data_IF_996441947766
#
_entry.id   IF_996441947766
#
_cell.length_a   1.000
_cell.length_b   1.000
_cell.length_c   1.000
_cell.angle_alpha   90.00
_cell.angle_beta   90.00
_cell.angle_gamma   90.00
#
_symmetry.space_group_name_H-M   'P 1'
#
loop_
_entity.id
_entity.type
_entity.pdbx_description
1 polymer ?
#
# COMPACT_ATOMS: atom_id res chain seq x y z
N UNK A 1 -6.47 -28.37 43.76
CA UNK A 1 -7.19 -28.86 42.79
C UNK A 1 -8.45 -27.77 42.40
N UNK A 2 -8.56 -27.02 43.63
CA UNK A 2 -9.36 -26.26 43.01
C UNK A 2 -9.07 -24.57 42.78
N UNK A 3 -7.58 -24.08 43.76
CA UNK A 3 -6.72 -23.15 43.25
C UNK A 3 -6.54 -23.03 42.07
N UNK A 4 -6.16 -24.34 41.47
CA UNK A 4 -5.58 -24.48 39.81
C UNK A 4 -6.26 -24.43 38.93
N UNK A 5 -7.72 -24.81 39.21
CA UNK A 5 -8.96 -24.31 38.25
C UNK A 5 -9.19 -23.01 37.98
N UNK A 6 -8.97 -22.51 39.50
CA UNK A 6 -9.74 -20.42 39.41
C UNK A 6 -8.22 -19.91 38.62
N UNK A 7 -7.24 -20.27 39.13
CA UNK A 7 -6.00 -19.77 38.51
C UNK A 7 -5.80 -20.23 36.81
N UNK A 8 -6.08 -21.55 36.31
CA UNK A 8 -6.57 -21.35 34.84
C UNK A 8 -7.13 -20.45 34.28
N UNK A 9 -8.68 -20.62 34.67
CA UNK A 9 -10.19 -19.83 34.21
C UNK A 9 -9.31 -18.26 34.13
N UNK A 10 -8.67 -17.59 35.41
CA UNK A 10 -8.51 -16.10 35.63
C UNK A 10 -7.29 -16.37 34.36
N UNK A 11 -5.92 -17.46 33.93
CA UNK A 11 -5.17 -16.50 32.86
C UNK A 11 -6.24 -17.18 31.43
N UNK A 12 -7.17 -17.43 31.41
CA UNK A 12 -7.68 -18.16 30.12
C UNK A 12 -8.72 -16.24 30.11
N UNK A 13 -9.31 -15.60 30.94
CA UNK A 13 -9.94 -14.41 30.67
C UNK A 13 -9.04 -13.42 30.68
N UNK A 14 -7.70 -13.62 31.01
CA UNK A 14 -6.80 -12.46 31.34
C UNK A 14 -6.12 -12.32 29.66
N UNK A 15 -6.54 -13.28 28.88
CA UNK A 15 -5.55 -13.16 27.61
C UNK A 15 -6.99 -12.71 26.78
N UNK A 16 -8.20 -13.02 26.98
CA UNK A 16 -9.17 -12.25 26.56
C UNK A 16 -9.04 -10.73 26.24
N UNK A 17 -9.27 -9.76 27.81
CA UNK A 17 -9.22 -8.80 28.81
C UNK A 17 -8.16 -8.08 27.83
N UNK A 18 -6.70 -8.46 27.56
CA UNK A 18 -5.23 -7.92 26.72
C UNK A 18 -5.32 -8.31 25.52
N UNK A 19 -6.26 -8.99 24.97
CA UNK A 19 -6.70 -9.34 23.50
C UNK A 19 -7.46 -8.09 22.89
N UNK A 20 -8.93 -7.47 24.23
CA UNK A 20 -9.69 -6.84 24.19
C UNK A 20 -9.10 -5.41 24.27
N UNK A 21 -7.99 -5.34 24.87
CA UNK A 21 -7.33 -3.85 25.55
C UNK A 21 -6.66 -3.31 24.12
N UNK A 22 -5.84 -4.69 23.55
CA UNK A 22 -5.26 -4.03 22.29
C UNK A 22 -5.85 -3.59 21.21
N UNK A 23 -7.29 -4.34 20.85
CA UNK A 23 -8.33 -4.38 19.91
C UNK A 23 -8.83 -2.79 19.98
N UNK A 24 -9.36 -2.42 21.29
CA UNK A 24 -9.59 -0.64 21.44
C UNK A 24 -8.66 -0.13 21.02
N UNK A 25 -7.41 -0.47 21.29
CA UNK A 25 -6.22 0.91 21.47
C UNK A 25 -5.59 0.99 19.85
N UNK A 26 -6.12 -0.31 18.92
CA UNK A 26 -5.79 -0.03 17.69
C UNK A 26 -6.71 0.46 16.56
N UNK A 27 -7.78 -0.08 16.85
CA UNK A 27 -9.52 0.69 16.95
C UNK A 27 -9.16 2.29 16.47
N UNK A 28 -8.90 2.70 17.98
CA UNK A 28 -8.87 4.25 18.62
C UNK A 28 -7.46 5.10 17.77
N UNK A 29 -6.51 4.29 17.67
CA UNK A 29 -5.18 4.90 17.27
C UNK A 29 -5.38 4.78 15.56
N UNK A 30 -6.01 4.08 15.10
CA UNK A 30 -5.94 3.92 13.73
C UNK A 30 -7.05 4.24 12.80
N UNK A 31 -8.27 4.13 13.04
CA UNK A 31 -9.72 4.04 12.47
C UNK A 31 -9.46 5.70 12.31
N UNK A 32 -9.60 6.81 13.26
CA UNK A 32 -9.87 8.07 13.23
C UNK A 32 -9.05 8.62 12.12
N UNK A 33 -7.59 8.19 12.52
CA UNK A 33 -6.26 8.74 10.95
C UNK A 33 -6.78 8.46 9.82
N UNK A 34 -7.27 7.08 9.72
CA UNK A 34 -7.70 6.60 8.33
C UNK A 34 -8.77 6.92 7.86
N UNK A 35 -9.99 7.55 8.41
CA UNK A 35 -11.25 7.85 7.94
C UNK A 35 -10.56 9.54 7.89
N UNK A 36 -9.87 10.51 8.56
CA UNK A 36 -9.57 11.51 8.23
C UNK A 36 -8.74 11.58 6.97
N UNK A 37 -7.67 10.76 6.69
CA UNK A 37 -6.97 10.94 5.33
C UNK A 37 -8.09 10.05 4.30
N UNK A 38 -8.85 9.38 4.21
CA UNK A 38 -9.66 9.10 3.12
C UNK A 38 -10.77 10.13 2.59
N UNK A 39 -11.00 11.20 3.92
CA UNK A 39 -11.92 12.34 4.09
C UNK A 39 -11.40 13.31 3.13
N UNK A 40 -10.09 13.48 3.27
CA UNK A 40 -9.25 14.95 2.66
C UNK A 40 -8.66 14.24 1.48
N UNK A 41 -8.30 13.02 0.76
CA UNK A 41 -8.58 12.39 -0.29
C UNK A 41 -9.14 12.46 -1.10
N UNK A 42 -10.49 12.08 -0.63
CA UNK A 42 -12.03 12.20 -1.71
C UNK A 42 -12.21 13.82 -1.88
N UNK A 43 -11.98 14.67 -1.30
CA UNK A 43 -12.08 15.85 -1.36
C UNK A 43 -11.31 16.46 -2.40
N UNK A 44 -10.03 16.28 -1.81
CA UNK A 44 -9.04 16.78 -2.74
C UNK A 44 -9.41 15.66 -4.13
N UNK A 45 -9.52 15.03 -4.37
CA UNK A 45 -10.22 13.75 -5.79
C UNK A 45 -11.37 14.83 -6.35
N UNK A 46 -12.24 14.87 -5.62
CA UNK A 46 -13.43 16.05 -6.12
C UNK A 46 -13.16 17.10 -6.79
N UNK A 47 -12.85 18.09 -5.87
CA UNK A 47 -12.47 18.97 -6.26
C UNK A 47 -11.25 19.67 -7.62
N UNK A 48 -10.57 18.47 -8.02
CA UNK A 48 -9.96 18.18 -8.88
C UNK A 48 -10.83 17.53 -10.30
N UNK A 49 -11.06 16.40 -9.81
CA UNK A 49 -12.41 16.38 -11.08
C UNK A 49 -11.73 14.96 -11.44
N UNK A 50 -12.73 13.85 -11.47
CA UNK A 50 -12.24 12.40 -11.87
C UNK A 50 -11.40 12.45 -13.17
N UNK A 51 -12.26 13.21 -14.18
CA UNK A 51 -11.46 13.56 -15.40
C UNK A 51 -9.81 14.14 -15.86
N UNK A 52 -9.95 14.58 -14.97
CA UNK A 52 -8.11 14.99 -14.36
C UNK A 52 -7.52 14.18 -14.23
N UNK A 53 -7.83 13.33 -13.25
CA UNK A 53 -7.13 12.25 -12.68
C UNK A 53 -6.92 11.00 -14.27
N UNK A 54 -8.11 10.83 -14.61
CA UNK A 54 -7.96 10.25 -15.42
C UNK A 54 -7.04 10.35 -16.68
N UNK A 55 -6.92 11.84 -17.72
CA UNK A 55 -6.26 12.79 -18.49
C UNK A 55 -4.98 12.65 -17.59
N UNK A 56 -4.59 12.62 -16.51
CA UNK A 56 -3.27 12.07 -15.96
C UNK A 56 -2.73 10.84 -16.41
N UNK A 57 -3.42 9.79 -16.01
CA UNK A 57 -2.64 8.52 -16.29
C UNK A 57 -2.98 8.22 -17.76
N UNK A 58 -3.17 8.75 -18.66
CA UNK A 58 -3.70 8.92 -19.94
C UNK A 58 -2.19 9.29 -20.27
N UNK A 59 -1.73 10.50 -20.06
CA UNK A 59 -0.40 11.00 -20.14
C UNK A 59 0.83 10.47 -19.24
N UNK A 60 0.84 9.64 -18.62
CA UNK A 60 1.65 8.96 -17.98
C UNK A 60 1.98 7.84 -18.85
N UNK A 61 0.73 7.16 -19.69
CA UNK A 61 1.42 5.82 -20.38
C UNK A 61 1.81 5.99 -21.68
N UNK A 62 2.45 7.67 -22.20
CA UNK A 62 3.21 7.46 -23.19
C UNK A 62 4.71 7.75 -22.83
N UNK A 63 5.21 7.45 -21.31
CA UNK A 63 6.12 7.84 -20.82
C UNK A 63 7.20 6.42 -19.44
N UNK A 64 8.04 5.47 -19.50
CA UNK A 64 7.95 4.52 -19.00
C UNK A 64 8.35 5.04 -17.44
N UNK A 65 9.06 6.29 -17.61
CA UNK A 65 9.38 6.47 -16.04
C UNK A 65 8.03 6.93 -15.81
N UNK A 66 7.55 7.55 -16.06
CA UNK A 66 6.37 8.20 -15.51
C UNK A 66 4.91 7.24 -15.13
N UNK A 67 5.34 5.74 -16.22
CA UNK A 67 4.04 5.10 -16.17
C UNK A 67 4.41 4.07 -14.39
N UNK A 68 5.95 3.73 -14.29
CA UNK A 68 6.30 2.62 -13.52
C UNK A 68 6.49 3.85 -12.30
N UNK A 69 7.02 4.76 -12.41
CA UNK A 69 7.54 5.58 -10.92
C UNK A 69 6.32 6.38 -10.42
N UNK A 70 6.08 7.41 -11.05
CA UNK A 70 5.09 8.75 -11.02
C UNK A 70 3.50 8.27 -10.83
N UNK A 71 3.11 7.42 -12.24
CA UNK A 71 1.86 7.21 -11.79
C UNK A 71 1.19 6.32 -10.23
N UNK A 72 1.81 4.91 -10.29
CA UNK A 72 1.41 3.88 -9.48
C UNK A 72 2.45 4.91 -7.94
N UNK A 73 3.17 5.58 -7.44
CA UNK A 73 3.37 6.65 -6.53
C UNK A 73 1.98 7.95 -6.40
N UNK A 74 1.69 8.26 -7.31
CA UNK A 74 0.42 8.95 -7.25
C UNK A 74 -1.04 8.41 -6.82
N UNK A 75 -1.04 7.47 -7.67
CA UNK A 75 -2.25 6.77 -7.59
C UNK A 75 -2.61 5.95 -6.01
N UNK A 76 -1.53 5.17 -5.57
CA UNK A 76 -1.19 4.59 -4.07
C UNK A 76 -1.55 5.86 -3.45
N UNK A 77 -0.84 7.17 -3.36
CA UNK A 77 -1.56 8.57 -2.53
C UNK A 77 -2.56 8.75 -3.08
N UNK A 78 -3.12 8.64 -4.14
CA UNK A 78 -4.84 9.44 -4.38
C UNK A 78 -5.70 8.66 -3.97
N UNK A 79 -5.79 7.53 -4.57
CA UNK A 79 -6.32 6.40 -4.75
C UNK A 79 -6.53 5.65 -2.87
N UNK A 80 -5.33 5.01 -3.07
CA UNK A 80 -5.26 4.34 -2.06
C UNK A 80 -5.19 2.31 -2.65
N UNK A 81 -5.29 1.64 -1.54
CA UNK A 81 -5.13 0.39 -2.46
C UNK A 81 -6.88 -0.54 -1.83
N UNK A 82 -7.57 -0.98 -2.95
CA UNK A 82 -7.44 -1.42 -3.92
C UNK A 82 -7.17 -0.40 -5.20
N UNK A 83 -8.12 0.88 -5.70
CA UNK A 83 -8.26 1.80 -6.52
C UNK A 83 -7.21 2.57 -7.41
N UNK A 84 -5.75 2.24 -6.20
CA UNK A 84 -4.99 2.37 -6.91
C UNK A 84 -4.51 1.59 -7.97
N UNK A 85 -4.83 0.37 -8.21
CA UNK A 85 -4.55 -0.42 -9.38
C UNK A 85 -4.97 -0.49 -10.31
N UNK A 86 -6.57 -0.42 -10.16
CA UNK A 86 -7.43 0.20 -11.57
C UNK A 86 -7.21 1.24 -12.63
N UNK A 87 -5.95 2.61 -12.04
CA UNK A 87 -5.24 2.95 -13.23
C UNK A 87 -4.16 2.11 -13.88
N UNK A 88 -4.33 0.97 -14.03
CA UNK A 88 -3.78 0.19 -14.88
C UNK A 88 -4.43 0.00 -16.07
N UNK A 89 -5.89 0.04 -15.89
CA UNK A 89 -6.53 0.31 -17.14
C UNK A 89 -6.24 1.37 -18.21
N UNK A 90 -5.54 2.70 -17.65
CA UNK A 90 -5.42 3.45 -18.68
C UNK A 90 -3.90 3.12 -19.43
N UNK A 91 -3.38 2.01 -19.05
CA UNK A 91 -1.96 1.36 -19.62
C UNK A 91 -1.82 0.41 -21.10
N UNK A 92 -1.28 0.80 -21.69
CA UNK A 92 -1.08 -0.64 -22.78
C UNK A 92 -0.84 -1.58 -21.92
N UNK A 93 -1.54 -2.92 -22.67
CA UNK A 93 -1.85 -4.66 -22.14
C UNK A 93 -0.29 -4.94 -21.33
N UNK A 94 1.20 -4.37 -22.50
CA UNK A 94 2.05 -5.17 -22.10
C UNK A 94 2.58 -4.08 -20.73
N UNK A 95 2.43 -2.47 -20.71
CA UNK A 95 3.08 -1.79 -19.10
C UNK A 95 2.87 -2.50 -18.09
N UNK A 96 1.11 -2.70 -18.00
CA UNK A 96 0.12 -3.28 -17.09
C UNK A 96 0.93 -4.06 -15.48
N UNK A 97 1.69 -5.56 -16.03
CA UNK A 97 2.68 -6.08 -15.23
C UNK A 97 3.15 -5.42 -14.48
N UNK A 98 3.95 -4.78 -14.77
CA UNK A 98 5.11 -3.30 -14.58
C UNK A 98 4.44 -2.29 -13.20
N UNK A 99 3.35 -1.91 -14.04
CA UNK A 99 2.55 -0.63 -13.37
C UNK A 99 1.93 -1.21 -12.20
N UNK A 100 1.51 -2.75 -12.22
CA UNK A 100 0.45 -3.94 -11.31
C UNK A 100 1.79 -3.51 -10.06
N UNK A 101 3.22 -4.16 -10.70
CA UNK A 101 4.50 -4.55 -9.62
C UNK A 101 4.31 -3.37 -8.82
N UNK A 102 4.90 -2.06 -9.18
CA UNK A 102 5.06 -0.98 -8.92
C UNK A 102 3.74 -0.57 -7.70
N UNK A 103 2.71 -0.26 -8.32
CA UNK A 103 1.71 0.31 -7.47
C UNK A 103 1.16 -0.27 -6.21
N UNK A 104 1.53 -2.10 -6.28
CA UNK A 104 1.43 -2.88 -5.01
C UNK A 104 2.33 -2.67 -4.17
N UNK A 105 3.48 -2.36 -4.40
CA UNK A 105 4.82 -2.48 -3.11
C UNK A 105 4.49 -0.69 -2.44
N UNK A 106 4.23 -0.24 -3.96
CA UNK A 106 4.07 1.70 -2.89
C UNK A 106 2.67 1.49 -2.04
N UNK A 107 1.63 1.36 -2.09
CA UNK A 107 0.90 0.28 -1.45
C UNK A 107 1.09 0.24 0.46
N UNK A 108 2.50 -0.90 0.38
CA UNK A 108 2.64 -1.14 1.38
C UNK A 108 3.92 -0.50 1.89
N UNK A 109 4.71 0.39 1.66
CA UNK A 109 5.80 0.95 1.85
C UNK A 109 4.87 2.41 2.19
N UNK A 110 4.36 2.62 2.02
CA UNK A 110 3.68 4.32 2.15
C UNK A 110 2.78 4.22 2.71
N UNK A 111 2.02 2.68 3.76
CA UNK A 111 1.42 3.00 4.05
C UNK A 111 1.56 3.35 5.81
N UNK A 112 3.30 3.05 6.11
CA UNK A 112 3.53 4.15 7.74
C UNK A 112 3.80 5.07 8.22
N UNK A 113 3.48 5.99 6.89
CA UNK A 113 3.62 7.45 6.90
C UNK A 113 1.74 7.80 6.57
N UNK A 114 1.44 6.97 5.66
CA UNK A 114 0.06 7.79 4.94
C UNK A 114 -0.88 6.35 5.27
N UNK A 115 -1.74 6.00 5.78
CA UNK A 115 -2.18 4.62 6.87
C UNK A 115 -3.62 4.49 5.49
N UNK A 116 -3.93 5.30 4.99
CA UNK A 116 -5.45 5.58 4.13
C UNK A 116 -4.82 4.46 3.11
N UNK A 117 -3.15 4.49 2.68
CA UNK A 117 -3.17 3.74 1.64
C UNK A 117 -3.19 2.55 1.55
N UNK A 118 -3.20 1.93 2.66
CA UNK A 118 -3.41 0.43 2.73
C UNK A 118 -3.91 0.38 4.24
N UNK A 119 -5.06 1.09 4.09
CA UNK A 119 -5.86 0.11 5.74
C UNK A 119 -5.84 -1.11 6.33
N UNK A 120 -6.46 -2.10 5.57
CA UNK A 120 -6.47 -3.25 5.61
C UNK A 120 -5.28 -4.11 6.44
N UNK A 121 -3.88 -4.23 5.78
CA UNK A 121 -3.07 -4.14 6.01
C UNK A 121 -2.11 -3.46 6.96
N UNK A 122 -2.61 -2.23 7.52
CA UNK A 122 -1.70 -1.35 8.63
C UNK A 122 -1.23 -2.08 9.36
N UNK A 123 -2.14 -3.68 10.27
CA UNK A 123 -0.78 -3.86 11.06
C UNK A 123 0.03 -4.53 11.19
N UNK A 124 0.22 -5.04 9.66
CA UNK A 124 1.83 -5.59 9.24
C UNK A 124 2.77 -4.92 9.96
N UNK A 125 2.71 -3.39 9.45
CA UNK A 125 3.53 -2.02 9.74
C UNK A 125 3.41 -2.26 10.55
N UNK A 126 2.37 -1.50 11.77
CA UNK A 126 2.48 -1.71 12.99
C UNK A 126 2.65 -2.36 13.66
N UNK A 127 2.70 -3.93 14.18
CA UNK A 127 3.41 -5.18 14.65
C UNK A 127 5.08 -5.01 14.32
N UNK A 128 5.31 -4.28 13.10
CA UNK A 128 7.24 -4.41 13.29
C UNK A 128 7.37 -2.86 13.62
N UNK A 129 6.71 -1.84 13.64
CA UNK A 129 7.22 -0.52 14.10
C UNK A 129 6.95 -0.75 15.90
N UNK A 130 6.34 -1.62 16.28
CA UNK A 130 6.32 -1.28 17.99
C UNK A 130 6.97 -2.72 18.41
N UNK A 131 7.54 -3.46 17.67
CA UNK A 131 8.97 -3.92 17.76
C UNK A 131 9.89 -3.59 17.92
N UNK A 132 10.01 -2.27 17.13
CA UNK A 132 11.49 -1.07 17.22
C UNK A 132 10.80 -0.33 18.01
N UNK A 133 10.27 0.35 18.46
CA UNK A 133 10.11 1.08 19.50
C UNK A 133 10.05 0.29 20.57
N UNK A 134 9.97 -0.95 20.87
CA UNK A 134 10.65 -1.70 22.26
C UNK A 134 11.62 -1.78 22.27
N UNK A 135 12.56 -1.26 21.04
CA UNK A 135 13.87 -1.90 21.15
C UNK A 135 14.86 -0.02 21.18
N UNK A 136 13.23 0.89 21.55
CA UNK A 136 14.44 2.37 21.92
C UNK A 136 14.47 3.21 20.61
N UNK A 137 13.67 2.36 19.69
CA UNK A 137 13.76 3.48 18.50
C UNK A 137 12.46 4.19 17.89
N UNK A 138 12.84 5.16 17.27
CA UNK A 138 11.70 6.11 16.69
C UNK A 138 10.79 5.11 15.60
N UNK A 139 9.77 5.02 15.86
CA UNK A 139 8.61 4.91 14.84
C UNK A 139 8.22 5.43 13.75
N UNK A 140 8.14 6.99 13.42
CA UNK A 140 8.11 7.59 12.55
C UNK A 140 9.29 7.66 11.67
N UNK A 141 10.63 7.57 12.51
CA UNK A 141 11.89 7.92 11.67
C UNK A 141 11.82 6.13 10.92
N UNK A 142 11.32 5.12 11.26
CA UNK A 142 10.58 3.56 10.84
C UNK A 142 10.12 3.82 9.17
N UNK A 143 9.12 4.47 9.90
CA UNK A 143 8.37 4.83 8.99
C UNK A 143 8.92 5.32 7.29
N UNK A 144 9.54 6.69 7.55
CA UNK A 144 9.71 7.89 6.71
C UNK A 144 10.82 7.19 5.74
N UNK A 145 12.17 6.42 6.79
CA UNK A 145 13.22 5.34 5.77
C UNK A 145 11.84 4.76 5.05
N UNK A 146 11.14 3.97 5.94
CA UNK A 146 10.43 2.61 4.86
C UNK A 146 9.58 3.56 3.60
N UNK A 147 8.89 4.48 3.60
CA UNK A 147 8.96 5.14 2.10
C UNK A 147 10.00 5.68 0.96
N UNK A 148 10.69 6.07 1.81
CA UNK A 148 11.81 6.69 1.14
C UNK A 148 12.84 5.58 0.22
N UNK A 149 12.81 4.66 0.98
CA UNK A 149 13.88 2.85 0.42
C UNK A 149 12.78 2.43 -0.21
N UNK A 150 11.85 2.95 -0.31
CA UNK A 150 10.28 2.26 -1.07
C UNK A 150 10.07 2.71 -2.46
N UNK A 151 10.11 4.26 -2.45
CA UNK A 151 10.74 4.86 -3.95
C UNK A 151 11.01 4.91 -4.48
N UNK A 152 12.58 4.55 -4.24
CA UNK A 152 13.47 3.88 -5.21
C UNK A 152 13.37 2.53 -5.36
N UNK A 153 12.83 1.83 -4.43
CA UNK A 153 12.76 0.15 -4.53
C UNK A 153 11.76 -0.25 -5.94
N UNK A 154 10.67 0.42 -5.45
CA UNK A 154 9.33 0.52 -6.61
C UNK A 154 9.73 0.65 -7.95
N UNK A 155 10.20 2.09 -8.21
CA UNK A 155 10.72 2.25 -9.35
C UNK A 155 11.31 1.31 -9.94
N UNK A 156 12.25 0.61 -9.50
CA UNK A 156 12.88 -0.65 -10.21
C UNK A 156 12.27 -2.00 -10.07
N UNK A 157 11.33 -2.06 -9.03
CA UNK A 157 10.49 -3.36 -9.46
C UNK A 157 9.52 -2.97 -10.58
N UNK A 158 9.13 -1.49 -11.27
CA UNK A 158 8.70 -1.63 -12.42
C UNK A 158 9.58 -2.12 -13.31
N UNK A 159 10.65 -1.61 -13.80
CA UNK A 159 11.67 -1.89 -14.74
C UNK A 159 12.28 -3.55 -14.63
N UNK A 160 12.29 -4.08 -13.86
CA UNK A 160 12.65 -5.89 -13.72
C UNK A 160 11.18 -6.34 -14.26
N UNK A 161 10.43 -5.85 -13.61
CA UNK A 161 9.32 -6.71 -14.23
C UNK A 161 8.70 -6.31 -15.68
N UNK A 162 9.31 -5.18 -16.55
CA UNK A 162 9.18 -4.99 -17.53
C UNK A 162 9.98 -5.85 -18.35
N UNK A 163 11.42 -6.06 -17.95
CA UNK A 163 12.65 -6.77 -18.23
C UNK A 163 11.72 -8.33 -18.44
N UNK A 164 11.54 -8.87 -17.36
CA UNK A 164 11.24 -9.85 -17.10
C UNK A 164 10.17 -10.72 -17.92
N UNK A 165 8.70 -9.70 -18.34
CA UNK A 165 7.79 -9.96 -18.98
C UNK A 165 8.14 -10.06 -20.39
N UNK A 166 9.19 -9.07 -20.77
CA UNK A 166 9.64 -9.16 -22.27
C UNK A 166 10.18 -10.79 -22.14
N UNK A 167 10.96 -10.94 -21.31
CA UNK A 167 11.40 -12.54 -21.35
C UNK A 167 10.36 -13.85 -21.35
N UNK A 168 9.49 -13.48 -20.85
CA UNK A 168 8.23 -14.57 -20.46
C UNK A 168 7.46 -14.48 -21.83
N UNK A 169 7.35 -12.85 -22.20
CA UNK A 169 6.23 -13.08 -23.78
C UNK A 169 7.22 -13.87 -24.88
N UNK A 170 8.54 -13.41 -25.31
CA UNK A 170 9.46 -14.57 -25.42
C UNK A 170 9.30 -15.71 -25.51
N UNK A 171 9.36 -16.49 -24.90
CA UNK A 171 9.20 -17.55 -23.82
C UNK A 171 8.27 -18.14 -24.45
N UNK A 172 6.97 -17.59 -24.17
CA UNK A 172 5.54 -18.51 -24.61
C UNK A 172 5.06 -18.23 -25.79
N UNK A 173 5.58 -17.30 -26.97
CA UNK A 173 5.17 -16.72 -28.55
C UNK A 173 4.48 -16.13 -27.80
N UNK A 174 4.02 -15.34 -27.09
CA UNK A 174 2.72 -14.29 -26.89
C UNK A 174 3.48 -12.74 -27.04
N UNK A 175 2.54 -12.13 -27.50
CA UNK A 175 2.49 -10.53 -27.69
C UNK A 175 1.70 -9.58 -27.34
N UNK A 176 2.12 -9.06 -26.09
CA UNK A 176 1.33 -8.23 -25.70
C UNK A 176 0.78 -6.94 -26.49
N UNK A 177 -0.14 -6.28 -26.69
CA UNK A 177 -0.47 -4.88 -27.03
C UNK A 177 0.18 -3.58 -26.25
N UNK A 178 1.11 -3.26 -27.89
CA UNK A 178 1.56 -1.54 -26.57
C UNK A 178 0.42 -0.53 -27.26
N UNK A 179 -0.93 -0.36 -27.99
CA UNK A 179 -1.68 0.19 -27.97
C UNK A 179 -2.77 0.20 -26.66
N UNK A 180 -3.02 1.48 -26.56
CA UNK A 180 -4.46 1.92 -25.62
C UNK A 180 -5.52 1.67 -26.19
N UNK A 181 -6.06 0.78 -25.31
CA UNK A 181 -7.75 0.35 -25.69
C UNK A 181 -8.06 1.40 -25.36
#
# INVERSE_FOLDING_TARGET
CSSDLIKGASGFMGLFDTGAETFVSWVSGIVPKVLLLLILMNTIIALIGQERVNKFAKLCSGNVILAYGVLPFISAFMLGNPMALSMGKFLPERMKPSYYASASYHCHTNSGIFSHINPGEIFIYLGIAQGVQKAGFDMTELGLRYMLVGLVMNFFSGWVTDFTTKMVMKQQGIELSNELK
#
